data_IF_878131765738
#
_entry.id   IF_878131765738
#
_cell.length_a   1.000
_cell.length_b   1.000
_cell.length_c   1.000
_cell.angle_alpha   90.00
_cell.angle_beta   90.00
_cell.angle_gamma   90.00
#
_symmetry.space_group_name_H-M   'P 1'
#
loop_
_entity.id
_entity.type
_entity.pdbx_description
1 polymer ?
#
# COMPACT_ATOMS: atom_id res chain seq x y z
N UNK A 1 23.46 -9.09 8.76
CA UNK A 1 23.09 -8.54 7.28
C UNK A 1 23.01 -9.89 6.99
N UNK A 2 21.68 -10.90 7.18
CA UNK A 2 21.74 -12.01 6.45
C UNK A 2 20.09 -12.35 6.15
N UNK A 3 18.96 -12.56 6.63
CA UNK A 3 17.63 -12.67 7.01
C UNK A 3 16.88 -11.84 6.19
N UNK A 4 16.96 -9.98 6.41
CA UNK A 4 16.22 -8.61 5.89
C UNK A 4 16.34 -9.15 4.06
N UNK A 5 18.29 -8.65 3.49
CA UNK A 5 18.30 -9.19 2.54
C UNK A 5 17.41 -9.92 1.71
N UNK A 6 17.18 -11.39 2.25
CA UNK A 6 16.65 -12.40 1.00
C UNK A 6 15.29 -12.26 0.88
N UNK A 7 14.73 -11.71 2.25
CA UNK A 7 13.18 -10.99 2.51
C UNK A 7 12.93 -10.17 1.30
N UNK A 8 13.79 -9.72 1.01
CA UNK A 8 13.45 -8.38 0.23
C UNK A 8 13.76 -8.83 -1.09
N UNK A 9 14.49 -9.61 -1.73
CA UNK A 9 14.92 -10.24 -3.15
C UNK A 9 13.62 -11.06 -3.43
N UNK A 10 13.03 -12.35 -2.52
CA UNK A 10 12.38 -13.10 -2.56
C UNK A 10 11.12 -12.32 -2.87
N UNK A 11 10.79 -11.08 -2.55
CA UNK A 11 9.62 -10.15 -2.79
C UNK A 11 9.97 -9.23 -4.36
N UNK A 12 11.01 -8.75 -4.82
CA UNK A 12 11.39 -8.67 -5.76
C UNK A 12 11.27 -9.28 -6.96
N UNK A 13 11.16 -10.66 -6.73
CA UNK A 13 11.29 -11.81 -7.80
C UNK A 13 9.94 -11.99 -7.74
N UNK A 14 9.08 -12.07 -6.22
CA UNK A 14 7.76 -12.21 -6.24
C UNK A 14 6.81 -11.47 -7.60
N UNK A 15 7.42 -10.09 -7.35
CA UNK A 15 6.43 -9.26 -8.78
C UNK A 15 7.46 -9.58 -9.99
N UNK A 16 8.64 -9.37 -10.09
CA UNK A 16 8.41 -9.64 -11.53
C UNK A 16 8.12 -10.78 -11.90
N UNK A 17 7.42 -11.78 -11.06
CA UNK A 17 6.69 -12.84 -11.93
C UNK A 17 5.58 -13.00 -12.39
N UNK A 18 4.96 -11.86 -12.22
CA UNK A 18 3.42 -12.11 -12.51
C UNK A 18 3.79 -11.08 -13.51
N UNK A 19 3.11 -11.79 -14.78
CA UNK A 19 2.77 -11.30 -16.22
C UNK A 19 1.75 -10.30 -16.17
N UNK A 20 2.42 -8.68 -16.39
CA UNK A 20 1.55 -7.77 -16.88
C UNK A 20 1.07 -7.64 -18.22
N UNK A 21 -0.01 -8.38 -18.33
CA UNK A 21 -1.29 -7.98 -19.53
C UNK A 21 -1.32 -6.66 -19.79
N UNK A 22 -0.64 -5.74 -20.19
CA UNK A 22 -1.25 -4.26 -20.41
C UNK A 22 -2.56 -4.40 -21.77
N UNK A 23 -3.71 -4.68 -20.60
CA UNK A 23 -4.97 -4.46 -21.42
C UNK A 23 -4.93 -2.78 -21.46
N UNK A 24 -5.10 -2.18 -22.68
CA UNK A 24 -6.08 -1.03 -22.45
C UNK A 24 -7.18 -0.50 -21.84
N UNK A 25 -7.38 0.77 -21.50
CA UNK A 25 -8.70 0.88 -20.98
C UNK A 25 -8.25 2.55 -20.45
N UNK A 26 -8.41 3.20 -21.56
CA UNK A 26 -8.78 4.70 -21.25
C UNK A 26 -10.00 4.68 -20.28
N UNK A 27 -10.58 5.39 -19.07
CA UNK A 27 -11.70 6.26 -19.21
C UNK A 27 -11.74 7.17 -17.50
N UNK A 28 -12.12 8.55 -17.67
CA UNK A 28 -12.18 9.21 -16.83
C UNK A 28 -13.62 9.15 -15.93
N UNK A 29 -13.25 9.18 -14.16
CA UNK A 29 -14.47 9.81 -13.42
C UNK A 29 -14.19 8.86 -12.11
N UNK A 30 -14.90 9.29 -10.78
CA UNK A 30 -14.28 9.42 -9.74
C UNK A 30 -14.67 8.24 -9.29
N UNK A 31 -13.21 7.60 -8.76
CA UNK A 31 -13.92 5.52 -8.05
C UNK A 31 -13.69 6.26 -6.52
N UNK A 32 -14.58 6.00 -6.35
CA UNK A 32 -15.08 5.73 -4.61
C UNK A 32 -14.37 4.79 -3.80
N UNK A 33 -14.35 4.31 -2.79
CA UNK A 33 -13.64 3.73 -2.21
C UNK A 33 -13.36 2.13 -2.09
N UNK A 34 -12.25 1.21 -2.54
CA UNK A 34 -12.27 0.19 -1.83
C UNK A 34 -12.30 0.14 -0.36
N UNK A 35 -13.45 -0.15 0.46
CA UNK A 35 -13.54 -0.90 1.83
C UNK A 35 -13.34 -2.75 1.61
N UNK A 36 -11.79 -2.86 1.70
CA UNK A 36 -11.76 -4.09 2.04
C UNK A 36 -11.51 -4.73 3.72
N UNK A 37 -12.59 -4.36 4.06
CA UNK A 37 -12.95 -5.19 4.98
C UNK A 37 -12.52 -6.49 5.48
N UNK A 38 -12.44 -7.28 4.75
CA UNK A 38 -11.49 -8.73 4.62
C UNK A 38 -10.57 -9.02 3.53
N UNK A 39 -10.14 -8.35 3.66
CA UNK A 39 -8.79 -8.64 2.60
C UNK A 39 -7.38 -7.85 2.83
N UNK A 40 -6.33 -9.07 2.37
CA UNK A 40 -5.24 -7.98 2.18
C UNK A 40 -4.75 -7.63 1.07
N UNK A 41 -3.95 -6.27 1.39
CA UNK A 41 -4.30 -5.47 0.50
C UNK A 41 -2.03 -5.31 0.38
N UNK A 42 -1.60 -5.65 -0.51
CA UNK A 42 -0.20 -5.01 -0.78
C UNK A 42 -0.05 -3.42 -1.29
N UNK A 43 0.78 -2.67 -1.25
CA UNK A 43 1.28 -1.11 -0.62
C UNK A 43 2.19 -0.88 -1.21
N UNK A 44 2.24 0.09 -2.06
CA UNK A 44 3.94 0.75 -2.02
C UNK A 44 4.06 2.29 -2.61
N UNK A 45 4.47 2.91 -2.00
CA UNK A 45 4.58 4.34 -2.45
C UNK A 45 5.22 5.04 -1.02
N UNK A 46 4.78 6.42 -1.17
CA UNK A 46 5.25 7.24 -0.04
C UNK A 46 4.10 7.95 0.47
N UNK A 47 4.43 8.10 1.78
CA UNK A 47 3.07 8.69 2.32
C UNK A 47 3.83 9.50 3.96
N UNK A 48 3.24 10.61 4.13
CA UNK A 48 3.54 11.37 5.37
C UNK A 48 2.75 11.71 6.18
N UNK A 49 3.32 11.91 7.30
CA UNK A 49 3.05 11.78 8.57
C UNK A 49 2.52 10.65 9.41
N UNK A 50 2.89 9.40 8.90
CA UNK A 50 2.46 7.85 9.97
C UNK A 50 2.52 8.04 11.35
N UNK A 51 1.12 8.01 11.85
CA UNK A 51 0.99 7.88 12.99
C UNK A 51 0.04 6.79 13.73
N UNK A 52 0.88 5.49 14.74
CA UNK A 52 0.91 4.13 14.68
C UNK A 52 -0.10 4.46 15.91
N UNK A 53 -1.32 4.02 16.10
CA UNK A 53 -2.23 3.71 17.29
C UNK A 53 -1.59 2.27 17.84
N UNK A 54 -1.79 2.30 19.14
CA UNK A 54 -1.89 1.01 19.97
C UNK A 54 -2.66 -0.22 19.33
N UNK A 55 -3.35 -0.16 18.41
CA UNK A 55 -4.05 -1.40 17.56
C UNK A 55 -3.37 -1.58 16.25
N UNK A 56 -1.72 -1.32 16.25
CA UNK A 56 -0.98 -1.71 14.93
C UNK A 56 -1.89 -0.26 13.59
N UNK A 57 -2.91 0.35 13.68
CA UNK A 57 -3.42 0.97 13.21
C UNK A 57 -2.51 2.13 12.42
N UNK A 58 -2.14 2.15 11.54
CA UNK A 58 -1.61 3.58 10.74
C UNK A 58 -2.51 4.39 10.08
N UNK A 59 -2.28 5.58 10.62
CA UNK A 59 -3.19 6.91 9.60
C UNK A 59 -1.95 7.42 9.44
N UNK A 60 -2.32 7.73 7.81
CA UNK A 60 -1.37 8.72 7.02
C UNK A 60 -1.65 9.27 5.85
N UNK A 61 -1.08 10.61 5.13
CA UNK A 61 -1.59 11.04 4.10
C UNK A 61 -0.66 10.41 2.43
N UNK A 62 -1.09 9.50 1.88
CA UNK A 62 -0.78 9.48 0.45
C UNK A 62 0.09 10.19 -0.60
N UNK A 63 1.18 10.61 -0.36
CA UNK A 63 1.29 11.54 -1.55
C UNK A 63 1.31 10.67 -2.97
N UNK A 64 2.09 9.91 -3.35
CA UNK A 64 1.86 8.87 -4.17
C UNK A 64 2.17 7.40 -3.78
N UNK A 65 1.15 6.65 -4.00
CA UNK A 65 0.85 4.66 -3.49
C UNK A 65 0.29 4.28 -4.02
N UNK A 66 0.92 3.01 -4.52
CA UNK A 66 0.24 2.13 -5.26
C UNK A 66 -0.31 1.14 -4.29
N UNK A 67 -1.61 0.75 -4.80
CA UNK A 67 -2.37 -0.31 -4.16
C UNK A 67 -2.87 -1.50 -4.98
N UNK A 68 -2.91 -2.50 -4.40
CA UNK A 68 -3.20 -3.99 -5.13
C UNK A 68 -4.27 -4.56 -3.82
N UNK A 69 -5.20 -4.68 -3.77
CA UNK A 69 -6.04 -5.48 -3.09
C UNK A 69 -6.45 -6.49 -3.93
N UNK A 70 -5.83 -7.97 -3.32
CA UNK A 70 -6.86 -9.40 -3.57
C UNK A 70 -7.84 -10.00 -2.65
N UNK A 71 -8.35 -8.97 -2.43
CA UNK A 71 -10.07 -9.01 -1.86
C UNK A 71 -10.27 -10.37 -1.89
N UNK A 72 -10.96 -10.83 -1.09
CA UNK A 72 -11.51 -12.92 -1.26
C UNK A 72 -12.89 -12.26 -2.41
N UNK A 73 -13.79 -11.30 -2.38
CA UNK A 73 -14.41 -10.52 -2.95
C UNK A 73 -14.15 -9.61 -4.30
N UNK A 74 -13.41 -8.77 -4.16
CA UNK A 74 -13.60 -7.97 -5.08
C UNK A 74 -11.66 -7.69 -4.94
N UNK A 75 -11.37 -7.60 -6.49
CA UNK A 75 -9.97 -7.90 -6.92
C UNK A 75 -9.61 -5.92 -7.22
N UNK A 76 -9.10 -5.31 -6.83
CA UNK A 76 -8.99 -4.01 -7.11
C UNK A 76 -7.84 -3.30 -6.99
N UNK A 77 -7.11 -2.47 -8.04
CA UNK A 77 -6.12 -1.94 -7.86
C UNK A 77 -5.97 -0.23 -8.18
N UNK A 78 -4.69 0.51 -7.66
CA UNK A 78 -4.80 1.68 -7.74
C UNK A 78 -3.90 2.00 -8.10
N UNK A 79 -4.02 3.66 -7.74
CA UNK A 79 -3.10 4.90 -7.21
C UNK A 79 -3.78 6.26 -6.24
N UNK A 80 -3.14 6.02 -5.52
CA UNK A 80 -3.57 7.09 -4.37
C UNK A 80 -2.69 7.98 -4.49
N UNK A 81 -3.15 9.66 -5.06
CA UNK A 81 -2.29 10.31 -4.54
C UNK A 81 -2.95 11.82 -4.38
N UNK A 82 -1.97 12.72 -4.26
CA UNK A 82 -2.78 14.30 -3.46
C UNK A 82 -3.35 14.16 -2.27
N UNK A 83 -2.45 13.55 -1.29
CA UNK A 83 -2.42 14.11 0.18
C UNK A 83 -3.53 13.15 0.92
N UNK A 84 -4.34 12.37 0.29
CA UNK A 84 -5.68 11.93 0.30
C UNK A 84 -5.28 11.16 1.93
N UNK A 85 -6.00 10.89 2.59
CA UNK A 85 -6.24 10.30 3.94
C UNK A 85 -5.94 8.65 3.79
N UNK A 86 -5.18 7.85 4.08
CA UNK A 86 -5.36 6.43 4.04
C UNK A 86 -4.60 5.65 5.60
N UNK A 87 -5.53 4.46 5.84
CA UNK A 87 -5.71 3.94 7.05
C UNK A 87 -5.35 2.49 6.36
N UNK A 88 -4.84 2.01 7.72
CA UNK A 88 -4.54 0.38 7.39
C UNK A 88 -3.65 -0.03 8.83
N UNK A 89 -3.77 -1.65 8.96
CA UNK A 89 -3.17 -2.15 9.79
C UNK A 89 -2.11 -2.74 9.71
N UNK A 90 -0.63 -2.22 10.35
CA UNK A 90 0.56 -2.70 10.13
C UNK A 90 0.48 -4.35 10.21
N UNK A 91 1.41 -4.78 9.21
CA UNK A 91 1.86 -5.83 9.56
C UNK A 91 3.13 -6.40 9.50
N UNK A 92 3.58 -7.73 10.18
CA UNK A 92 5.04 -8.05 10.18
C UNK A 92 6.01 -7.99 8.58
N UNK A 93 4.89 -7.92 7.55
CA UNK A 93 5.14 -7.67 6.05
C UNK A 93 5.52 -6.34 5.66
N UNK A 94 4.86 -5.61 6.59
CA UNK A 94 5.25 -4.38 5.98
C UNK A 94 6.34 -3.64 6.36
N UNK A 95 7.10 -2.90 5.24
CA UNK A 95 8.00 -1.83 5.86
C UNK A 95 7.80 -0.68 5.57
N UNK A 96 8.40 0.29 6.85
CA UNK A 96 7.74 1.84 6.55
C UNK A 96 9.40 1.97 7.00
N UNK A 97 10.06 3.02 6.23
CA UNK A 97 11.01 3.75 6.32
C UNK A 97 11.12 4.62 7.48
N UNK A 98 12.18 4.92 8.11
CA UNK A 98 12.84 6.16 8.22
C UNK A 98 11.89 7.77 7.18
N UNK A 99 11.72 8.79 8.62
CA UNK A 99 10.88 9.65 7.55
C UNK A 99 12.10 10.51 7.11
N UNK A 100 12.13 10.98 6.00
CA UNK A 100 12.94 12.10 5.11
C UNK A 100 12.99 13.49 5.59
N UNK A 101 13.46 14.20 5.21
CA UNK A 101 13.93 15.80 5.62
C UNK A 101 12.24 16.32 5.29
N UNK A 102 11.21 15.51 4.79
CA UNK A 102 10.36 16.40 4.56
C UNK A 102 9.12 15.46 5.34
N UNK A 103 9.86 14.72 5.97
CA UNK A 103 8.82 13.95 7.19
C UNK A 103 8.12 12.77 6.11
N UNK A 104 8.26 12.30 4.86
CA UNK A 104 8.05 11.74 4.25
C UNK A 104 8.66 9.92 4.51
N UNK A 105 7.53 9.05 3.99
CA UNK A 105 8.01 7.45 4.66
C UNK A 105 7.58 7.28 3.48
N UNK A 106 8.56 6.11 3.09
CA UNK A 106 8.29 5.20 2.12
C UNK A 106 7.26 3.58 2.83
N UNK A 107 6.22 3.05 2.01
CA UNK A 107 5.53 2.43 2.94
C UNK A 107 5.69 1.34 1.68
N UNK A 108 6.10 -0.15 1.88
CA UNK A 108 6.34 -1.05 0.74
C UNK A 108 5.53 -2.40 1.78
N UNK A 109 4.92 -3.14 1.47
CA UNK A 109 4.65 -4.38 1.65
C UNK A 109 3.02 -4.39 2.11
N UNK A 110 2.42 -5.92 2.49
CA UNK A 110 1.55 -6.30 2.54
C UNK A 110 0.55 -5.67 3.91
N UNK A 111 -0.39 -5.23 3.78
CA UNK A 111 -1.57 -5.33 5.04
C UNK A 111 -2.35 -5.02 4.85
N UNK A 112 -3.08 -5.05 5.88
CA UNK A 112 -5.08 -5.35 6.32
C UNK A 112 -5.49 -4.55 6.20
N UNK A 113 -7.12 -4.42 6.05
CA UNK A 113 -8.02 -3.16 6.81
C UNK A 113 -7.54 -1.90 5.77
N UNK A 114 -6.88 -2.11 4.30
CA UNK A 114 -6.67 -0.91 3.98
C UNK A 114 -8.06 0.22 3.59
N UNK A 115 -7.61 1.34 3.53
CA UNK A 115 -8.72 1.99 3.71
C UNK A 115 -8.03 3.66 3.34
N UNK A 116 -8.82 4.15 2.11
CA UNK A 116 -8.85 5.72 1.78
C UNK A 116 -9.55 6.27 2.63
N UNK A 117 -9.84 7.11 3.10
CA UNK A 117 -10.35 8.17 3.93
C UNK A 117 -10.15 9.29 2.84
N UNK A 118 -11.89 9.83 2.64
CA UNK A 118 -12.36 11.52 1.95
C UNK A 118 -11.92 12.38 2.53
#
# INVERSE_FOLDING_TARGET
MRRKQIGMLLSMILLATIPFTTGAAMASSPVEEPQSLIGVTFIAGYILKPEISERNIVTAKAVLLFYYDRGLIIKDSGIVTGLKNIRFRNTPLMLISEPDAIGGVMAIGVCTGFHIMR
#
